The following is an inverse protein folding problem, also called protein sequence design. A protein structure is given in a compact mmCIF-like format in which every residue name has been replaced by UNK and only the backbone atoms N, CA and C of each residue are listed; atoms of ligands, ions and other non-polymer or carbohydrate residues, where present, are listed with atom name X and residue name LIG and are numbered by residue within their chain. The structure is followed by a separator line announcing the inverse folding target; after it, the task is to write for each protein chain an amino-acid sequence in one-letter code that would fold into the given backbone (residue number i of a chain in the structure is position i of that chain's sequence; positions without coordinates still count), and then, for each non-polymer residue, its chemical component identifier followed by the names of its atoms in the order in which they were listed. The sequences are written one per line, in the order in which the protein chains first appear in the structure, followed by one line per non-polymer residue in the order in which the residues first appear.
data_IF_507532802985
#
_entry.id   IF_507532802985
#
_cell.length_a   1.000
_cell.length_b   1.000
_cell.length_c   1.000
_cell.angle_alpha   90.00
_cell.angle_beta   90.00
_cell.angle_gamma   90.00
#
_symmetry.space_group_name_H-M   'P 1'
#
loop_
_entity.id
_entity.type
_entity.pdbx_description
1 polymer ?
#
# COMPACT_ATOMS: atom_id res chain seq x y z
N UNK A 1 26.01 -22.35 13.68
CA UNK A 1 25.45 -23.68 14.34
C UNK A 1 23.88 -24.47 14.00
N UNK A 2 23.04 -23.78 12.96
CA UNK A 2 22.53 -24.16 12.23
C UNK A 2 22.14 -25.18 10.88
N UNK A 3 23.74 -24.70 10.57
CA UNK A 3 23.89 -25.23 8.82
C UNK A 3 24.59 -27.06 9.05
N UNK A 4 24.80 -27.35 10.60
CA UNK A 4 25.36 -28.75 10.61
C UNK A 4 24.35 -29.65 10.94
N UNK A 5 23.04 -29.46 11.27
CA UNK A 5 22.24 -30.35 11.30
C UNK A 5 21.15 -30.59 10.43
N UNK A 6 21.26 -29.40 8.94
CA UNK A 6 20.72 -30.01 7.74
C UNK A 6 21.28 -30.96 7.00
N UNK A 7 22.65 -31.41 7.12
CA UNK A 7 23.99 -31.98 6.76
C UNK A 7 23.07 -33.69 7.02
N UNK A 8 22.86 -33.85 8.28
CA UNK A 8 22.52 -35.12 8.74
C UNK A 8 21.78 -36.02 8.25
N UNK A 9 20.33 -35.00 7.47
CA UNK A 9 18.97 -35.78 6.93
C UNK A 9 18.90 -36.12 5.52
N UNK A 10 20.26 -35.76 4.99
CA UNK A 10 20.49 -36.37 3.25
C UNK A 10 21.22 -37.48 2.75
N UNK A 11 21.83 -37.96 3.90
CA UNK A 11 22.13 -39.64 3.72
C UNK A 11 21.45 -40.65 3.97
N UNK A 12 20.86 -41.46 3.92
CA UNK A 12 20.26 -42.58 4.11
C UNK A 12 21.33 -43.91 3.98
N UNK A 13 21.10 -44.54 5.14
CA UNK A 13 21.21 -46.04 5.02
C UNK A 13 22.67 -46.27 6.09
N UNK A 14 22.55 -46.81 7.26
CA UNK A 14 22.72 -48.17 7.54
C UNK A 14 22.30 -48.66 9.17
N UNK A 15 21.52 -49.83 8.90
CA UNK A 15 21.10 -50.56 10.08
C UNK A 15 22.31 -50.86 11.18
N UNK A 16 21.84 -50.42 12.42
CA UNK A 16 22.84 -51.12 13.84
C UNK A 16 21.76 -51.62 14.66
N UNK A 17 21.61 -53.21 14.55
CA UNK A 17 20.71 -53.76 15.52
C UNK A 17 20.94 -53.18 17.04
N UNK A 18 20.28 -53.16 18.05
CA UNK A 18 20.07 -52.92 19.19
C UNK A 18 19.21 -53.51 19.97
N UNK A 19 19.01 -54.25 21.01
CA UNK A 19 18.32 -55.23 21.56
C UNK A 19 16.91 -54.51 22.18
N UNK A 20 16.01 -55.77 21.87
CA UNK A 20 14.65 -55.68 22.54
C UNK A 20 14.51 -55.12 23.98
N UNK A 21 14.05 -54.40 23.99
CA UNK A 21 13.67 -53.68 25.36
C UNK A 21 12.11 -53.57 24.98
N UNK A 22 11.33 -54.15 25.65
CA UNK A 22 9.70 -54.12 25.87
C UNK A 22 9.49 -53.33 26.61
N UNK A 23 9.20 -52.03 25.90
CA UNK A 23 8.51 -50.52 26.43
C UNK A 23 6.68 -50.52 25.60
N UNK A 24 5.80 -50.14 26.93
CA UNK A 24 4.54 -50.69 26.12
C UNK A 24 4.40 -49.56 24.61
N UNK A 25 3.45 -50.11 23.91
CA UNK A 25 3.46 -49.76 22.43
C UNK A 25 2.41 -48.24 22.82
N UNK A 26 3.14 -47.32 23.14
CA UNK A 26 2.35 -45.50 22.33
C UNK A 26 2.26 -45.69 21.39
N UNK A 27 0.61 -45.77 20.99
CA UNK A 27 0.39 -45.63 19.38
C UNK A 27 0.28 -43.85 19.38
N UNK A 28 0.97 -43.08 19.43
CA UNK A 28 1.18 -41.70 19.01
C UNK A 28 0.00 -41.68 16.79
N UNK A 29 -0.15 -40.16 17.53
CA UNK A 29 -1.13 -40.38 15.74
C UNK A 29 -0.26 -40.52 14.86
N UNK A 30 -0.43 -40.95 13.68
CA UNK A 30 0.94 -41.19 12.52
C UNK A 30 1.48 -40.03 12.76
N UNK A 31 2.76 -40.34 12.38
CA UNK A 31 3.63 -38.94 11.95
C UNK A 31 2.86 -38.47 11.09
N UNK A 32 2.63 -37.51 10.26
CA UNK A 32 2.30 -36.24 9.49
C UNK A 32 3.44 -37.17 8.14
N UNK A 33 3.17 -37.92 7.17
CA UNK A 33 3.88 -38.60 6.00
C UNK A 33 5.01 -37.19 5.48
N UNK A 34 6.12 -37.73 5.40
CA UNK A 34 7.01 -36.37 5.06
C UNK A 34 7.08 -36.06 4.03
N UNK A 35 6.20 -36.58 2.47
CA UNK A 35 5.42 -36.34 1.49
C UNK A 35 4.96 -35.45 1.56
N UNK A 36 4.29 -35.00 2.44
CA UNK A 36 3.49 -33.94 2.46
C UNK A 36 3.95 -32.46 3.29
N UNK A 37 5.24 -32.35 3.48
CA UNK A 37 6.14 -31.78 4.22
C UNK A 37 6.90 -30.29 3.19
N UNK A 38 7.20 -31.68 2.01
CA UNK A 38 8.06 -31.03 0.75
C UNK A 38 7.06 -29.65 0.63
N UNK A 39 5.78 -29.37 0.65
CA UNK A 39 5.18 -28.40 0.13
C UNK A 39 5.32 -27.30 0.53
N UNK A 40 4.98 -27.90 2.86
CA UNK A 40 5.45 -26.36 3.41
C UNK A 40 6.93 -25.77 3.68
N UNK A 41 7.96 -26.72 3.26
CA UNK A 41 9.24 -26.15 2.95
C UNK A 41 9.39 -25.32 1.90
N UNK A 42 8.82 -25.68 0.94
CA UNK A 42 8.66 -24.63 -0.30
C UNK A 42 8.50 -23.16 0.02
N UNK A 43 7.41 -23.37 0.29
CA UNK A 43 6.80 -21.73 1.12
C UNK A 43 7.20 -20.92 1.92
N UNK A 44 8.07 -22.24 3.09
CA UNK A 44 8.82 -20.99 4.01
C UNK A 44 10.21 -21.01 3.21
N UNK A 45 10.73 -21.87 2.20
CA UNK A 45 12.25 -21.09 1.78
C UNK A 45 11.23 -19.79 0.38
N UNK A 46 10.40 -20.06 -0.01
CA UNK A 46 9.67 -18.70 -0.78
C UNK A 46 9.53 -17.66 0.27
N UNK A 47 9.23 -17.83 1.14
CA UNK A 47 9.17 -16.63 2.18
C UNK A 47 10.60 -15.94 2.45
N UNK A 48 11.38 -16.77 2.69
CA UNK A 48 12.86 -16.25 3.33
C UNK A 48 12.93 -15.46 2.11
N UNK A 49 13.04 -16.31 0.79
CA UNK A 49 13.51 -15.92 -0.21
C UNK A 49 12.90 -14.45 -0.64
N UNK A 50 11.84 -13.87 -0.39
CA UNK A 50 10.89 -13.10 -0.29
C UNK A 50 11.52 -11.61 0.69
N UNK A 51 11.24 -12.59 1.60
CA UNK A 51 11.76 -11.59 2.90
C UNK A 51 13.21 -10.68 2.34
N UNK A 52 14.29 -11.46 2.25
CA UNK A 52 15.45 -10.98 1.74
C UNK A 52 15.96 -9.99 0.79
N UNK A 53 14.73 -10.60 -0.06
CA UNK A 53 14.37 -9.74 -1.45
C UNK A 53 14.24 -8.36 -1.27
N UNK A 54 12.57 -8.54 -0.31
CA UNK A 54 12.42 -7.02 -0.31
C UNK A 54 13.02 -5.97 0.65
N UNK A 55 13.82 -6.83 1.56
CA UNK A 55 14.97 -6.03 2.18
C UNK A 55 16.22 -5.28 1.18
N UNK A 56 16.71 -6.70 0.55
CA UNK A 56 17.64 -5.88 -0.27
C UNK A 56 17.35 -4.93 -1.08
N UNK A 57 16.24 -4.77 -1.44
CA UNK A 57 15.62 -3.93 -2.28
C UNK A 57 15.41 -2.54 -1.48
N UNK A 58 14.29 -2.73 -0.27
CA UNK A 58 14.91 -1.51 0.22
C UNK A 58 16.48 -1.03 0.38
N UNK A 59 17.02 -1.59 0.81
CA UNK A 59 18.90 -0.86 1.13
C UNK A 59 19.16 -0.97 0.22
N UNK A 60 18.93 -0.72 -1.26
CA UNK A 60 19.48 -0.07 -2.71
C UNK A 60 18.59 1.00 -2.45
N UNK A 61 17.48 1.25 -1.95
CA UNK A 61 17.02 2.89 -2.25
C UNK A 61 17.38 3.60 -0.97
N UNK A 62 17.71 2.95 0.28
CA UNK A 62 17.55 3.71 1.91
C UNK A 62 19.41 4.13 1.33
N UNK A 63 20.26 3.05 0.79
CA UNK A 63 21.33 3.77 0.42
C UNK A 63 21.79 4.32 -0.71
N UNK A 64 20.96 4.92 -1.60
CA UNK A 64 21.15 5.72 -2.51
C UNK A 64 21.55 5.41 -3.83
N UNK A 65 21.84 3.62 -3.68
CA UNK A 65 22.48 3.27 -4.80
C UNK A 65 21.94 3.26 -5.97
N UNK A 66 20.17 3.25 -6.03
CA UNK A 66 19.48 3.71 -6.90
C UNK A 66 20.05 5.14 -8.12
N UNK A 67 19.96 5.85 -7.25
CA UNK A 67 20.09 6.95 -7.64
C UNK A 67 21.24 6.75 -8.95
N UNK A 68 22.40 6.46 -8.36
CA UNK A 68 23.40 6.11 -8.97
C UNK A 68 23.97 4.81 -10.37
N UNK A 69 22.72 4.40 -10.20
CA UNK A 69 22.43 3.23 -11.73
C UNK A 69 21.71 3.94 -13.00
N UNK A 70 21.10 5.44 -12.92
CA UNK A 70 20.72 6.03 -13.99
C UNK A 70 22.01 6.27 -15.38
N UNK A 71 23.39 5.94 -14.88
CA UNK A 71 24.08 5.68 -15.92
C UNK A 71 24.89 4.88 -15.99
N UNK A 72 25.86 4.15 -16.92
CA UNK A 72 26.64 2.89 -16.85
C UNK A 72 27.65 3.23 -15.72
N UNK A 73 27.96 2.53 -14.77
CA UNK A 73 29.28 2.49 -13.80
C UNK A 73 29.61 0.87 -13.27
N UNK A 74 30.51 1.06 -13.16
CA UNK A 74 31.71 -0.11 -12.35
C UNK A 74 30.92 -0.34 -11.12
N UNK A 75 31.12 -1.44 -10.77
CA UNK A 75 30.63 -2.35 -9.23
C UNK A 75 31.36 -1.31 -8.24
N UNK A 76 33.15 -1.14 -8.16
CA UNK A 76 34.05 -0.11 -7.39
C UNK A 76 33.33 1.43 -7.59
N UNK A 77 33.08 2.07 -8.65
CA UNK A 77 32.29 3.10 -8.47
C UNK A 77 31.32 3.30 -7.70
N UNK A 78 30.31 2.26 -7.77
CA UNK A 78 29.15 2.24 -7.27
C UNK A 78 29.33 2.21 -6.12
N UNK A 79 30.30 1.68 -5.58
CA UNK A 79 30.33 1.46 -3.87
C UNK A 79 31.19 2.48 -3.47
N UNK A 80 31.95 3.08 -4.21
CA UNK A 80 32.73 4.11 -3.32
C UNK A 80 31.08 5.63 -3.36
N UNK A 81 30.75 5.51 -4.27
CA UNK A 81 29.35 6.57 -4.39
C UNK A 81 28.53 6.35 -3.27
N UNK A 82 28.69 5.14 -2.65
CA UNK A 82 27.53 4.89 -1.43
C UNK A 82 28.06 4.40 -0.42
N UNK A 83 29.65 4.66 -0.30
CA UNK A 83 30.06 3.90 0.96
C UNK A 83 30.02 2.55 1.69
N UNK A 84 29.95 2.49 0.57
CA UNK A 84 29.82 0.59 0.92
C UNK A 84 30.91 -0.16 -0.32
N UNK A 85 31.38 -1.53 0.88
CA UNK A 85 32.26 -2.55 0.48
C UNK A 85 32.07 -2.71 -1.64
N UNK A 86 32.63 -3.61 -2.06
CA UNK A 86 32.37 -3.61 -3.63
C UNK A 86 31.81 -4.89 -3.68
N UNK A 87 31.83 -5.93 -2.57
CA UNK A 87 31.46 -7.25 -2.60
C UNK A 87 30.10 -7.09 -1.95
N UNK A 88 29.53 -6.23 -1.12
CA UNK A 88 28.33 -5.86 -0.57
C UNK A 88 27.20 -5.15 -1.84
N UNK A 89 28.02 -4.05 -3.19
CA UNK A 89 27.24 -3.74 -3.61
C UNK A 89 27.02 -4.56 -4.76
N UNK A 90 27.96 -5.73 -5.38
CA UNK A 90 28.04 -6.77 -6.14
C UNK A 90 27.12 -7.47 -5.86
N UNK A 91 26.57 -8.15 -4.53
CA UNK A 91 25.32 -9.06 -4.25
C UNK A 91 23.96 -7.96 -4.32
N UNK A 92 23.93 -6.78 -4.07
CA UNK A 92 22.56 -5.87 -4.00
C UNK A 92 22.33 -5.97 -5.71
N UNK A 93 23.47 -5.81 -6.35
CA UNK A 93 23.22 -5.65 -7.87
C UNK A 93 22.96 -7.10 -8.28
N UNK A 94 23.25 -7.72 -7.99
CA UNK A 94 22.56 -9.04 -7.97
C UNK A 94 21.17 -9.54 -8.08
N UNK A 95 20.69 -9.08 -6.85
CA UNK A 95 19.08 -8.88 -6.50
C UNK A 95 18.04 -8.00 -7.69
N UNK A 96 19.20 -6.93 -8.11
CA UNK A 96 18.32 -6.02 -8.86
C UNK A 96 18.29 -6.86 -10.28
N UNK A 97 19.33 -7.61 -10.64
CA UNK A 97 19.46 -8.00 -11.77
C UNK A 97 18.70 -9.42 -11.88
N UNK A 98 18.48 -10.23 -10.88
CA UNK A 98 17.45 -11.19 -10.53
C UNK A 98 15.94 -10.64 -10.83
N UNK A 99 15.96 -9.28 -10.49
CA UNK A 99 14.66 -8.93 -10.98
C UNK A 99 14.19 -8.17 -12.24
N UNK A 100 15.13 -8.68 -13.04
CA UNK A 100 15.66 -7.82 -14.27
C UNK A 100 15.71 -5.71 -14.35
N UNK A 101 16.05 -5.08 -13.13
CA UNK A 101 15.99 -3.74 -12.92
C UNK A 101 17.06 -3.53 -13.27
N UNK A 102 18.13 -4.19 -13.82
CA UNK A 102 19.34 -3.34 -14.40
C UNK A 102 20.01 -4.49 -15.30
N UNK A 103 20.39 -3.99 -16.43
CA UNK A 103 21.38 -4.41 -17.67
C UNK A 103 22.75 -4.10 -17.30
N UNK A 104 23.71 -5.27 -17.09
CA UNK A 104 25.09 -5.02 -17.53
C UNK A 104 25.33 -5.11 -19.27
N UNK A 105 26.79 -4.01 -18.91
CA UNK A 105 27.44 -4.01 -20.29
C UNK A 105 28.76 -3.97 -20.26
N UNK A 106 29.16 -5.20 -20.51
CA UNK A 106 30.45 -5.32 -20.18
C UNK A 106 30.99 -5.58 -18.02
N UNK A 107 31.67 -4.74 -18.03
CA UNK A 107 32.01 -4.01 -16.61
C UNK A 107 31.24 -3.48 -16.23
N UNK A 108 30.34 -2.82 -16.47
CA UNK A 108 29.42 -1.53 -15.87
C UNK A 108 27.68 -1.64 -16.09
N UNK A 109 27.27 -2.11 -15.12
CA UNK A 109 25.96 -1.76 -14.85
C UNK A 109 24.82 -0.66 -15.07
N UNK A 110 23.98 -1.01 -15.35
CA UNK A 110 22.74 0.67 -15.39
C UNK A 110 21.48 0.26 -14.73
N UNK A 111 20.59 0.61 -14.85
CA UNK A 111 19.16 0.58 -14.62
C UNK A 111 18.51 0.44 -15.89
N UNK A 112 17.60 -0.77 -15.86
CA UNK A 112 17.24 -1.41 -17.05
C UNK A 112 15.75 -0.06 -17.03
N UNK A 113 14.99 0.08 -18.24
CA UNK A 113 14.03 0.89 -18.30
C UNK A 113 12.71 0.94 -17.24
N UNK A 114 12.96 -0.07 -16.90
CA UNK A 114 11.80 -0.51 -15.89
C UNK A 114 12.10 0.71 -14.90
N UNK A 115 13.58 0.34 -14.05
CA UNK A 115 13.58 0.98 -13.16
C UNK A 115 13.94 2.61 -13.64
N UNK A 116 14.90 2.90 -14.29
CA UNK A 116 14.95 3.99 -14.98
C UNK A 116 14.21 5.36 -14.69
N UNK A 117 12.81 5.10 -13.97
CA UNK A 117 12.01 6.20 -13.34
C UNK A 117 12.25 6.44 -11.91
N UNK A 118 12.90 5.60 -11.09
CA UNK A 118 13.59 5.48 -9.80
C UNK A 118 14.70 5.92 -9.37
N UNK A 119 15.96 6.26 -10.54
CA UNK A 119 17.01 6.88 -10.57
C UNK A 119 16.78 8.12 -9.95
N UNK A 120 15.90 8.87 -10.28
CA UNK A 120 15.33 10.26 -9.88
C UNK A 120 15.11 10.53 -7.87
N UNK A 121 15.41 11.39 -7.21
CA UNK A 121 15.32 11.39 -5.93
C UNK A 121 13.83 11.00 -5.71
N UNK A 122 12.79 11.62 -6.24
CA UNK A 122 11.56 11.80 -6.16
C UNK A 122 11.07 9.64 -6.41
N UNK A 123 11.83 9.61 -7.78
CA UNK A 123 11.76 8.07 -8.11
C UNK A 123 12.12 6.88 -6.90
N UNK A 124 13.09 7.12 -6.78
CA UNK A 124 14.16 6.35 -5.29
C UNK A 124 12.77 6.86 -4.21
N UNK A 125 12.41 7.70 -3.80
CA UNK A 125 11.58 8.01 -2.30
C UNK A 125 10.74 7.20 -3.01
N UNK A 126 9.33 7.14 -3.85
CA UNK A 126 8.88 6.14 -4.18
C UNK A 126 8.90 4.94 -4.39
N UNK A 127 10.08 4.34 -4.73
CA UNK A 127 10.58 2.96 -4.67
C UNK A 127 10.77 2.73 -3.19
N UNK A 128 11.93 3.30 -2.27
CA UNK A 128 11.84 2.81 -1.05
C UNK A 128 10.44 3.08 -0.21
N UNK A 129 9.59 4.09 -0.08
CA UNK A 129 8.21 3.84 0.41
C UNK A 129 7.55 2.80 0.07
N UNK A 130 7.38 2.16 -1.57
CA UNK A 130 6.76 1.18 -1.77
C UNK A 130 6.98 -0.20 -0.88
N UNK A 131 8.47 -0.13 -0.62
CA UNK A 131 8.87 -1.55 0.45
C UNK A 131 8.57 -1.29 1.65
N UNK A 132 9.04 -0.50 1.87
CA UNK A 132 9.47 0.50 3.59
C UNK A 132 8.18 -0.14 4.36
N UNK A 133 6.60 0.51 4.03
CA UNK A 133 5.65 0.65 4.62
C UNK A 133 5.04 -0.52 4.78
N UNK A 134 5.30 -2.00 3.40
CA UNK A 134 4.56 -2.56 4.03
C UNK A 134 5.19 -3.89 4.89
N UNK A 135 6.91 -3.59 4.42
CA UNK A 135 8.17 -4.18 5.70
C UNK A 135 7.41 -4.00 6.76
N UNK A 136 7.44 -2.69 7.61
CA UNK A 136 6.74 -2.01 8.80
C UNK A 136 5.77 -2.57 9.13
N UNK A 137 4.84 -2.22 8.68
CA UNK A 137 3.17 -2.82 8.69
C UNK A 137 3.27 -4.16 9.42
N UNK A 138 3.95 -5.31 8.10
CA UNK A 138 4.08 -6.67 8.61
C UNK A 138 4.63 -6.97 9.81
N UNK A 139 6.02 -5.80 10.14
CA UNK A 139 6.69 -6.31 11.13
C UNK A 139 5.76 -5.74 12.56
N UNK A 140 5.21 -5.08 12.56
CA UNK A 140 4.22 -4.23 13.40
C UNK A 140 3.45 -5.49 13.70
N UNK A 141 2.60 -5.67 13.24
CA UNK A 141 1.65 -6.65 13.12
C UNK A 141 2.00 -7.73 13.89
N UNK A 142 3.17 -8.39 13.75
CA UNK A 142 3.50 -9.78 14.15
C UNK A 142 3.89 -9.42 15.63
N UNK A 143 4.66 -8.22 15.99
CA UNK A 143 4.72 -7.90 17.77
C UNK A 143 3.53 -7.60 18.12
N UNK A 144 2.53 -7.22 17.65
CA UNK A 144 1.10 -6.95 18.36
C UNK A 144 0.36 -8.30 18.41
N UNK A 145 0.58 -8.63 17.42
CA UNK A 145 -0.08 -9.76 17.46
C UNK A 145 0.55 -11.07 18.82
N UNK A 146 1.58 -11.24 18.83
CA UNK A 146 2.33 -11.49 19.85
C UNK A 146 2.41 -11.00 21.11
N UNK A 147 2.44 -9.87 21.31
CA UNK A 147 2.22 -9.26 22.60
C UNK A 147 0.84 -8.92 23.06
N UNK A 148 -0.22 -9.94 22.64
CA UNK A 148 -1.79 -9.32 22.53
C UNK A 148 -2.23 -8.01 22.73
N UNK A 149 -1.57 -7.33 21.78
CA UNK A 149 -1.73 -5.54 22.06
C UNK A 149 -2.50 -5.11 20.65
N UNK A 150 -3.35 -6.05 19.67
CA UNK A 150 -3.45 -5.71 18.13
C UNK A 150 -4.96 -5.42 18.75
N UNK A 151 -5.50 -4.56 18.21
CA UNK A 151 -7.19 -4.29 17.84
C UNK A 151 -7.45 -4.18 16.72
N UNK A 152 -8.46 -4.19 16.42
CA UNK A 152 -9.20 -4.21 15.30
C UNK A 152 -10.21 -3.08 15.04
N UNK A 153 -9.83 -1.55 15.43
CA UNK A 153 -10.50 -0.61 15.99
C UNK A 153 -10.03 0.54 14.78
N UNK A 154 -10.04 -0.01 13.59
CA UNK A 154 -9.31 0.93 12.94
C UNK A 154 -7.91 1.07 12.36
N UNK A 155 -7.49 2.20 11.46
CA UNK A 155 -6.01 2.58 11.44
C UNK A 155 -5.39 2.92 12.57
N UNK A 156 -4.28 2.04 13.37
CA UNK A 156 -3.73 1.83 14.35
C UNK A 156 -2.77 2.39 14.38
N UNK A 157 -1.74 2.71 13.54
CA UNK A 157 -0.05 2.64 13.31
C UNK A 157 -0.12 3.91 13.89
N UNK A 158 1.12 4.19 14.54
CA UNK A 158 1.46 5.28 15.23
C UNK A 158 2.91 5.61 14.96
N UNK A 159 3.54 4.63 14.33
CA UNK A 159 5.07 4.69 13.87
C UNK A 159 5.17 5.30 12.50
N UNK A 160 5.70 6.65 12.67
CA UNK A 160 5.97 7.90 11.72
C UNK A 160 6.21 7.14 10.46
N UNK A 161 7.25 6.32 10.52
CA UNK A 161 7.99 5.91 9.27
C UNK A 161 6.73 5.23 8.47
N UNK A 162 5.73 4.65 8.96
CA UNK A 162 4.73 4.01 8.38
C UNK A 162 3.89 4.91 7.92
N UNK A 163 3.25 5.94 8.24
CA UNK A 163 2.58 6.95 8.37
C UNK A 163 3.44 7.68 7.03
N UNK A 164 4.21 8.18 7.05
CA UNK A 164 5.51 8.64 5.88
C UNK A 164 5.41 7.81 4.62
N UNK A 165 5.69 6.74 4.85
CA UNK A 165 5.37 5.92 3.74
C UNK A 165 4.67 5.56 2.87
N UNK A 166 3.14 5.59 3.83
CA UNK A 166 1.86 5.44 3.30
C UNK A 166 1.43 6.34 2.36
N UNK A 167 1.51 8.12 3.16
CA UNK A 167 1.36 9.14 2.46
C UNK A 167 2.21 9.31 0.98
N UNK A 168 3.49 8.85 0.59
CA UNK A 168 4.41 8.66 -0.27
C UNK A 168 3.63 7.84 -1.58
N UNK A 169 3.15 6.80 -1.13
CA UNK A 169 2.70 5.66 -2.13
C UNK A 169 1.72 6.38 -2.41
N UNK A 170 0.55 7.47 -1.45
CA UNK A 170 -0.68 7.82 -1.99
C UNK A 170 -0.46 8.71 -2.75
N UNK A 171 0.60 9.55 -2.61
CA UNK A 171 1.10 10.45 -3.50
C UNK A 171 0.98 10.21 -5.19
N UNK A 172 2.01 9.21 -4.91
CA UNK A 172 2.39 8.27 -6.19
C UNK A 172 1.45 7.51 -6.95
N UNK A 173 0.29 7.06 -6.14
CA UNK A 173 -1.09 6.80 -6.65
C UNK A 173 -1.96 7.77 -7.45
N UNK A 174 -1.65 8.47 -6.66
CA UNK A 174 -2.82 9.83 -7.23
C UNK A 174 -2.21 10.14 -8.13
N UNK A 175 -0.61 10.76 -8.14
CA UNK A 175 -0.12 11.04 -9.89
C UNK A 175 -0.59 10.51 -10.80
N UNK A 176 -0.09 8.80 -10.47
CA UNK A 176 -0.37 7.76 -11.48
C UNK A 176 -2.13 7.70 -12.04
N UNK A 177 -3.16 8.51 -10.99
CA UNK A 177 -4.41 7.76 -11.50
C UNK A 177 -4.93 9.35 -11.94
N UNK A 178 -3.95 10.59 -12.24
CA UNK A 178 -4.76 11.73 -13.03
C UNK A 178 -5.17 11.66 -14.12
N UNK A 179 -4.24 11.09 -14.90
CA UNK A 179 -4.63 10.70 -16.42
C UNK A 179 -6.34 9.74 -16.61
N UNK A 180 -6.35 9.35 -15.45
CA UNK A 180 -7.54 8.17 -15.92
C UNK A 180 -8.89 9.09 -15.01
N UNK A 181 -8.64 10.54 -15.07
CA UNK A 181 -10.23 11.78 -14.13
C UNK A 181 -10.62 11.86 -15.30
N UNK A 182 -10.57 11.73 -16.59
CA UNK A 182 -11.02 12.31 -17.83
C UNK A 182 -11.72 11.12 -18.32
N UNK A 183 -11.54 10.09 -17.53
CA UNK A 183 -12.98 9.09 -17.79
C UNK A 183 -14.10 9.11 -16.88
N UNK A 184 -14.04 10.19 -15.75
CA UNK A 184 -15.42 10.34 -15.49
C UNK A 184 -15.96 11.82 -15.91
N UNK A 185 -17.04 11.67 -16.23
CA UNK A 185 -17.88 12.77 -17.33
C UNK A 185 -18.11 14.10 -15.99
N UNK A 186 -17.29 14.98 -16.63
CA UNK A 186 -17.66 16.38 -16.49
C UNK A 186 -16.60 16.58 -15.34
N UNK A 187 -15.94 15.47 -14.93
CA UNK A 187 -14.96 15.92 -13.52
C UNK A 187 -14.05 16.78 -13.60
N UNK A 188 -13.03 16.28 -14.69
CA UNK A 188 -11.74 17.00 -14.78
C UNK A 188 -12.15 18.99 -15.28
N UNK A 189 -13.18 19.69 -16.23
CA UNK A 189 -13.08 20.67 -16.32
C UNK A 189 -13.76 20.99 -15.21
N UNK A 190 -14.61 20.60 -14.01
CA UNK A 190 -14.48 20.72 -12.95
C UNK A 190 -13.60 21.19 -12.08
N UNK A 191 -12.95 19.95 -12.05
CA UNK A 191 -11.37 20.87 -11.11
C UNK A 191 -10.59 21.51 -11.37
N UNK A 192 -10.54 21.97 -12.89
CA UNK A 192 -10.21 23.25 -13.18
C UNK A 192 -10.67 24.51 -13.18
N UNK A 193 -11.28 24.87 -12.61
CA UNK A 193 -12.61 25.64 -12.33
C UNK A 193 -11.85 26.59 -10.68
N UNK A 194 -11.58 28.06 -10.90
CA UNK A 194 -11.77 29.23 -9.35
C UNK A 194 -13.13 28.12 -8.87
N UNK A 195 -12.70 28.07 -7.22
CA UNK A 195 -13.47 27.31 -6.26
C UNK A 195 -13.84 25.93 -6.40
N UNK A 196 -13.23 25.46 -7.39
CA UNK A 196 -13.20 23.87 -6.90
C UNK A 196 -12.56 23.31 -5.46
N UNK A 197 -13.37 22.27 -5.34
CA UNK A 197 -13.27 21.50 -3.61
C UNK A 197 -12.78 20.50 -3.87
N UNK A 198 -11.87 20.00 -3.08
CA UNK A 198 -11.84 18.21 -2.92
C UNK A 198 -12.15 18.02 -1.40
N UNK A 199 -13.03 16.78 -1.30
CA UNK A 199 -13.01 16.75 0.63
C UNK A 199 -12.02 14.93 0.24
N UNK A 200 -11.20 15.35 1.03
CA UNK A 200 -10.18 13.71 1.23
C UNK A 200 -10.56 13.19 2.65
N UNK A 201 -11.19 12.13 2.75
CA UNK A 201 -11.61 11.32 3.82
C UNK A 201 -10.89 10.32 4.41
N UNK A 202 -9.84 10.25 5.65
CA UNK A 202 -8.90 9.90 6.13
C UNK A 202 -7.43 9.90 5.41
N UNK A 203 -7.13 11.21 5.64
CA UNK A 203 -6.12 11.80 4.32
C UNK A 203 -5.20 11.49 4.99
N UNK A 204 -4.86 11.09 6.60
CA UNK A 204 -3.36 10.73 7.14
C UNK A 204 -1.91 11.65 6.77
N UNK A 205 -0.95 11.52 6.05
CA UNK A 205 -0.12 12.14 5.29
C UNK A 205 -0.40 13.38 4.63
N UNK A 206 -1.69 13.61 4.31
CA UNK A 206 -2.35 14.88 2.86
C UNK A 206 -1.91 13.99 1.73
N UNK A 207 -1.03 13.19 1.46
CA UNK A 207 -0.55 12.83 0.11
C UNK A 207 -1.52 12.60 -1.14
N UNK A 208 -2.59 12.90 -0.67
CA UNK A 208 -3.90 12.58 -1.82
C UNK A 208 -4.16 14.39 -2.19
N UNK A 209 -4.10 14.84 -1.38
CA UNK A 209 -4.71 16.39 -1.11
C UNK A 209 -3.39 17.33 -1.79
N UNK A 210 -2.01 16.91 -1.46
CA UNK A 210 -0.89 17.52 -2.22
C UNK A 210 -0.82 16.83 -3.34
N UNK A 211 -1.20 15.97 -4.07
CA UNK A 211 -0.47 15.76 -5.51
C UNK A 211 -1.98 16.24 -6.20
N UNK A 212 -3.25 16.10 -5.92
CA UNK A 212 -4.59 16.62 -6.68
C UNK A 212 -4.29 18.61 -6.44
N UNK A 213 -4.13 18.95 -5.28
CA UNK A 213 -4.14 20.16 -5.41
C UNK A 213 -2.75 20.95 -5.99
N UNK A 214 -1.64 20.27 -6.29
CA UNK A 214 -0.33 20.47 -6.81
C UNK A 214 -0.45 20.61 -8.42
N UNK A 215 -1.24 19.40 -9.00
CA UNK A 215 -1.81 19.50 -10.25
C UNK A 215 -2.97 19.96 -10.87
N UNK A 216 -3.98 20.78 -10.20
CA UNK A 216 -4.90 21.13 -10.45
C UNK A 216 -4.66 23.10 -9.29
N UNK A 217 -4.68 23.88 -10.33
CA UNK A 217 -3.84 25.24 -9.47
C UNK A 217 -4.68 25.50 -8.77
N UNK A 218 -6.39 25.76 -9.21
CA UNK A 218 -7.74 26.23 -8.42
C UNK A 218 -7.98 25.16 -7.72
N UNK A 219 -7.50 24.45 -7.78
CA UNK A 219 -8.21 23.30 -6.31
C UNK A 219 -8.11 24.09 -5.16
N UNK A 220 -8.71 23.93 -4.17
CA UNK A 220 -8.79 23.79 -2.55
C UNK A 220 -9.19 21.94 -2.28
N UNK A 221 -8.76 22.34 -1.11
CA UNK A 221 -9.20 20.70 -0.45
C UNK A 221 -9.48 21.07 1.09
N UNK A 222 -10.71 20.53 1.66
CA UNK A 222 -9.93 19.98 3.07
C UNK A 222 -10.22 18.27 3.48
N UNK A 223 -9.29 17.93 4.24
CA UNK A 223 -8.26 16.83 4.27
C UNK A 223 -8.70 15.99 5.59
N UNK A 224 -10.05 15.20 6.12
CA UNK A 224 -10.52 14.46 7.40
C UNK A 224 -8.73 13.60 7.38
N UNK A 225 -8.93 13.98 9.03
CA UNK A 225 -8.37 12.73 9.48
C UNK A 225 -8.53 13.32 11.30
N UNK A 226 -8.81 12.03 11.82
CA UNK A 226 -9.63 12.15 13.00
C UNK A 226 -7.98 12.00 14.29
N UNK A 227 -6.91 11.37 13.62
CA UNK A 227 -6.00 10.84 14.55
C UNK A 227 -4.84 12.21 14.60
N UNK A 228 -4.57 12.25 15.71
CA UNK A 228 -3.49 14.16 15.90
C UNK A 228 -2.18 13.46 15.25
N UNK A 229 -1.56 12.26 15.26
CA UNK A 229 -0.01 12.14 14.97
C UNK A 229 0.01 12.34 13.61
N UNK A 230 -1.05 11.19 13.08
CA UNK A 230 -1.31 11.72 11.23
C UNK A 230 -1.54 13.45 10.62
N UNK A 231 -2.64 13.31 11.43
CA UNK A 231 -2.92 14.74 11.09
C UNK A 231 -1.85 15.96 11.07
N UNK A 232 -0.82 16.08 12.42
CA UNK A 232 -0.15 16.81 12.23
C UNK A 232 1.54 16.43 11.63
N UNK A 233 1.51 15.50 10.99
CA UNK A 233 2.34 14.86 10.13
C UNK A 233 1.90 15.43 8.66
N UNK A 234 0.43 15.36 8.26
CA UNK A 234 -0.27 15.96 6.96
C UNK A 234 -0.13 17.38 7.24
N UNK A 235 -0.47 18.09 8.11
CA UNK A 235 -0.10 19.72 8.20
C UNK A 235 1.33 19.75 7.61
N UNK A 236 2.48 19.79 8.33
CA UNK A 236 3.75 19.45 8.27
C UNK A 236 3.83 19.30 6.59
N UNK A 237 3.73 18.15 5.64
CA UNK A 237 3.72 18.08 4.68
C UNK A 237 2.97 19.02 3.75
N UNK A 238 2.02 19.61 3.83
CA UNK A 238 0.86 20.81 3.33
C UNK A 238 1.91 22.00 3.41
N UNK A 239 2.62 22.20 4.39
CA UNK A 239 3.61 23.74 4.43
C UNK A 239 4.77 23.30 3.65
N UNK A 240 5.15 21.75 3.85
CA UNK A 240 6.67 21.39 2.75
C UNK A 240 6.42 22.05 1.32
N UNK A 241 4.77 21.45 1.02
CA UNK A 241 4.21 21.71 -0.09
C UNK A 241 4.22 22.54 -0.97
N UNK A 242 4.15 23.84 -0.11
CA UNK A 242 3.43 25.57 -0.11
C UNK A 242 1.90 25.46 -0.33
N UNK A 243 1.39 24.58 0.09
CA UNK A 243 -0.13 24.11 -0.47
C UNK A 243 -1.18 24.71 1.21
N UNK A 244 -0.63 25.31 2.27
CA UNK A 244 -1.17 25.48 3.36
C UNK A 244 -2.27 26.82 3.50
N UNK A 245 -2.33 27.47 2.28
CA UNK A 245 -3.07 28.35 1.71
C UNK A 245 -4.30 27.42 1.33
N UNK A 246 -4.08 26.19 0.67
CA UNK A 246 -5.18 25.31 -0.46
C UNK A 246 -5.92 24.25 0.16
N UNK A 247 -5.15 23.51 1.15
CA UNK A 247 -5.23 22.47 1.64
C UNK A 247 -5.66 22.63 3.41
N UNK A 248 -6.82 22.18 4.14
CA UNK A 248 -7.15 22.58 5.21
C UNK A 248 -7.30 21.37 5.85
N UNK A 249 -6.22 20.45 7.01
CA UNK A 249 -6.74 19.92 7.63
C UNK A 249 -7.63 19.58 8.77
N UNK A 250 -8.74 19.01 8.92
CA UNK A 250 -9.52 18.67 10.04
C UNK A 250 -9.31 17.34 10.43
N UNK A 251 -9.06 18.03 12.30
CA UNK A 251 -9.52 16.45 13.09
C UNK A 251 -11.19 16.24 13.03
N UNK A 252 -11.70 15.52 12.17
CA UNK A 252 -12.72 15.54 11.79
C UNK A 252 -12.86 13.82 11.50
N UNK A 253 -14.05 13.42 12.17
CA UNK A 253 -14.49 11.92 11.63
C UNK A 253 -15.47 12.23 10.36
N UNK A 254 -15.44 11.19 9.63
CA UNK A 254 -16.37 10.91 8.18
C UNK A 254 -17.65 11.07 8.51
N UNK A 255 -18.42 10.62 9.64
CA UNK A 255 -19.67 10.69 10.46
C UNK A 255 -20.13 12.12 10.66
N UNK A 256 -18.96 13.06 11.35
CA UNK A 256 -19.32 14.00 11.83
C UNK A 256 -19.15 15.29 10.60
N UNK A 257 -19.26 15.17 9.09
CA UNK A 257 -18.95 16.17 8.11
C UNK A 257 -20.61 16.36 8.28
N UNK A 258 -20.57 18.03 8.26
CA UNK A 258 -21.42 18.45 8.24
C UNK A 258 -21.81 19.78 7.51
N UNK A 259 -20.33 19.42 6.01
CA UNK A 259 -20.83 20.41 4.99
C UNK A 259 -21.86 19.92 3.61
N UNK A 260 -22.21 20.78 2.95
CA UNK A 260 -23.39 21.16 2.33
C UNK A 260 -23.16 20.87 0.70
N UNK A 261 -23.23 20.56 0.18
CA UNK A 261 -23.23 20.61 -1.85
C UNK A 261 -21.53 21.81 -1.79
N UNK A 262 -20.77 21.40 -1.17
CA UNK A 262 -19.67 22.21 -1.01
C UNK A 262 -17.94 21.45 -1.85
N UNK A 263 -18.28 20.17 -1.76
CA UNK A 263 -17.12 19.57 -3.12
C UNK A 263 -16.95 19.37 -4.52
N UNK A 264 -16.60 19.33 -5.05
CA UNK A 264 -16.86 18.50 -6.68
C UNK A 264 -16.33 16.90 -6.16
N UNK A 265 -14.74 16.85 -6.11
CA UNK A 265 -14.77 15.22 -5.58
C UNK A 265 -14.23 15.17 -4.11
N UNK A 266 -14.40 14.12 -4.14
CA UNK A 266 -14.62 13.62 -2.62
C UNK A 266 -13.84 12.26 -2.81
N UNK A 267 -12.64 11.47 -2.09
CA UNK A 267 -11.78 10.20 -2.21
C UNK A 267 -12.27 10.01 -0.40
N UNK A 268 -12.31 8.40 -0.48
CA UNK A 268 -12.55 7.50 0.36
C UNK A 268 -11.80 6.31 0.19
N UNK A 269 -10.68 6.09 0.90
CA UNK A 269 -10.04 5.17 1.33
C UNK A 269 -10.93 4.04 2.02
N UNK A 270 -11.87 3.17 1.46
CA UNK A 270 -12.98 2.35 2.62
C UNK A 270 -11.69 1.51 3.58
N UNK A 271 -10.70 0.59 2.90
CA UNK A 271 -10.05 -0.03 3.49
C UNK A 271 -9.75 0.40 5.13
N UNK A 272 -9.74 1.36 5.34
CA UNK A 272 -9.90 2.52 6.64
C UNK A 272 -10.97 2.84 7.80
N UNK A 273 -12.08 2.30 6.87
CA UNK A 273 -13.22 2.86 7.86
C UNK A 273 -13.88 1.74 8.04
N UNK A 274 -14.38 1.39 9.57
CA UNK A 274 -15.43 0.48 10.38
C UNK A 274 -16.04 0.34 9.52
N UNK A 275 -16.89 -0.60 9.50
CA UNK A 275 -18.30 -1.54 8.90
C UNK A 275 -19.64 -0.46 9.66
N UNK A 276 -19.23 -0.37 11.03
CA UNK A 276 -20.35 0.30 11.64
C UNK A 276 -20.65 1.77 11.03
N UNK A 277 -19.63 2.03 10.62
CA UNK A 277 -19.82 3.85 10.09
C UNK A 277 -20.02 3.93 8.43
N UNK A 278 -19.77 2.97 8.13
CA UNK A 278 -19.67 3.25 6.49
C UNK A 278 -20.76 3.72 5.70
N UNK A 279 -22.29 3.23 6.12
CA UNK A 279 -23.16 3.94 5.67
C UNK A 279 -23.51 5.35 5.96
N UNK A 280 -23.52 5.73 7.38
CA UNK A 280 -23.34 6.94 7.25
C UNK A 280 -22.33 8.08 7.19
N UNK A 281 -21.03 7.09 6.82
CA UNK A 281 -20.10 8.24 6.28
C UNK A 281 -20.63 8.48 4.45
N UNK A 282 -20.99 7.51 3.79
CA UNK A 282 -21.38 7.55 2.68
C UNK A 282 -22.13 8.56 2.66
N UNK A 283 -23.12 8.66 3.17
CA UNK A 283 -24.48 9.73 3.21
C UNK A 283 -23.99 10.97 3.79
N UNK A 284 -23.17 10.90 4.39
CA UNK A 284 -22.59 12.60 4.81
C UNK A 284 -21.76 12.83 3.50
N UNK A 285 -21.07 11.86 3.32
CA UNK A 285 -20.07 12.12 1.73
C UNK A 285 -20.90 12.68 0.92
N UNK A 286 -22.01 12.13 0.58
CA UNK A 286 -22.96 12.39 -0.75
C UNK A 286 -23.93 13.95 -0.58
N UNK A 287 -24.09 14.38 0.38
CA UNK A 287 -24.27 15.40 1.11
C UNK A 287 -23.61 16.84 0.87
N UNK A 288 -21.92 16.29 1.36
CA UNK A 288 -21.49 17.04 1.06
C UNK A 288 -20.84 17.78 -0.38
N UNK A 289 -20.69 16.71 -1.20
CA UNK A 289 -20.38 17.14 -2.58
C UNK A 289 -22.16 17.98 -3.49
N UNK A 290 -21.49 18.91 -4.58
CA UNK A 290 -22.62 19.00 -5.33
C UNK A 290 -23.29 18.42 -5.84
N UNK A 291 -24.13 18.70 -6.73
CA UNK A 291 -24.53 17.92 -7.96
C UNK A 291 -23.88 17.95 -9.00
N UNK A 292 -23.36 16.74 -9.37
CA UNK A 292 -22.58 16.17 -10.72
C UNK A 292 -21.57 15.87 -10.02
N UNK A 293 -20.79 16.11 -8.78
CA UNK A 293 -19.76 15.95 -8.53
C UNK A 293 -19.32 14.39 -7.79
N UNK A 294 -17.97 13.68 -8.04
CA UNK A 294 -17.68 12.33 -7.75
C UNK A 294 -17.57 12.13 -6.87
N UNK A 295 -17.61 10.94 -6.19
CA UNK A 295 -17.14 9.93 -5.39
C UNK A 295 -15.85 8.78 -5.53
N UNK A 296 -14.74 8.96 -5.49
CA UNK A 296 -14.10 8.21 -5.71
C UNK A 296 -13.24 7.08 -4.71
N UNK A 297 -13.78 6.02 -4.31
CA UNK A 297 -13.69 4.78 -3.37
C UNK A 297 -12.60 3.58 -3.67
N UNK A 298 -11.86 3.96 -2.62
CA UNK A 298 -10.45 2.81 -2.96
C UNK A 298 -10.77 1.79 -2.42
N UNK A 299 -10.60 0.82 -2.64
CA UNK A 299 -11.09 -1.11 -2.22
C UNK A 299 -9.73 -1.58 -2.49
N UNK A 300 -9.41 -2.12 -1.08
CA UNK A 300 -8.16 -3.59 -1.73
C UNK A 300 -8.90 -4.59 -2.00
N UNK A 301 -8.67 -5.33 -2.91
CA UNK A 301 -9.13 -6.41 -3.83
C UNK A 301 -8.86 -7.71 -3.21
N UNK A 302 -10.14 -8.15 -3.08
CA UNK A 302 -10.00 -9.50 -2.47
C UNK A 302 -10.52 -10.51 -3.08
N UNK A 303 -10.85 -10.30 -4.03
CA UNK A 303 -11.51 -11.32 -4.76
C UNK A 303 -10.65 -12.54 -5.23
N UNK A 304 -11.49 -14.02 -4.78
CA UNK A 304 -10.80 -15.07 -5.36
C UNK A 304 -10.10 -15.45 -4.26
N UNK A 305 -9.70 -16.86 -4.43
CA UNK A 305 -9.08 -17.28 -2.92
C UNK A 305 -7.34 -17.67 -3.18
N UNK A 306 -6.79 -16.73 -3.45
CA UNK A 306 -5.11 -17.26 -3.77
C UNK A 306 -4.41 -16.34 -2.63
N UNK A 307 -3.45 -16.38 -2.49
CA UNK A 307 -2.82 -15.96 -1.38
C UNK A 307 -2.80 -14.46 -1.43
N UNK A 308 -2.37 -14.03 -2.43
CA UNK A 308 -2.63 -12.48 -2.43
C UNK A 308 -4.29 -11.73 -2.14
N UNK A 309 -5.62 -12.39 -2.70
CA UNK A 309 -6.64 -12.12 -1.97
C UNK A 309 -6.62 -12.61 -0.48
N UNK A 310 -5.95 -13.83 0.09
CA UNK A 310 -5.83 -13.85 1.50
C UNK A 310 -5.38 -12.78 2.00
N UNK A 311 -4.01 -12.47 1.91
CA UNK A 311 -3.04 -11.54 2.91
C UNK A 311 -3.77 -9.86 2.33
N UNK A 312 -4.37 -9.50 1.27
CA UNK A 312 -5.60 -8.57 1.22
C UNK A 312 -6.65 -8.49 2.12
N UNK A 313 -7.03 -9.27 2.36
CA UNK A 313 -8.60 -9.78 3.95
C UNK A 313 -7.87 -9.68 4.68
N UNK A 314 -6.46 -9.75 5.38
CA UNK A 314 -5.77 -10.03 6.49
C UNK A 314 -6.00 -8.11 6.45
N UNK A 315 -4.68 -7.54 5.54
CA UNK A 315 -4.79 -6.57 5.58
C UNK A 315 -5.95 -5.40 5.80
N UNK A 316 -7.00 -5.86 5.53
CA UNK A 316 -8.32 -5.06 5.33
C UNK A 316 -8.66 -5.28 6.91
N UNK A 317 -8.69 -5.98 7.16
CA UNK A 317 -8.61 -6.15 8.40
C UNK A 317 -8.18 -5.87 9.68
N UNK A 318 -6.87 -5.98 9.58
CA UNK A 318 -6.26 -5.03 10.27
C UNK A 318 -6.37 -3.16 9.59
N UNK A 319 -6.78 -2.88 9.34
CA UNK A 319 -6.46 -1.74 8.51
C UNK A 319 -8.13 -0.99 9.08
N UNK A 320 -9.04 -2.22 9.81
CA UNK A 320 -10.18 -1.58 10.14
C UNK A 320 -11.65 -1.43 9.00
N UNK A 321 -11.37 -1.82 7.54
CA UNK A 321 -11.85 -1.69 6.75
C UNK A 321 -12.65 -2.64 6.33
N UNK A 322 -12.60 -3.96 7.22
CA UNK A 322 -13.58 -5.40 7.13
C UNK A 322 -12.82 -5.77 6.31
N UNK A 323 -13.82 -7.24 5.72
CA UNK A 323 -14.00 -8.04 4.70
C UNK A 323 -15.01 -7.47 3.48
N UNK A 324 -14.65 -6.34 3.26
CA UNK A 324 -15.73 -5.94 2.15
C UNK A 324 -15.56 -5.87 1.08
N UNK A 325 -15.78 -6.72 0.07
CA UNK A 325 -15.76 -6.93 -1.37
C UNK A 325 -16.87 -5.88 -2.21
N UNK A 326 -15.74 -5.01 -3.41
CA UNK A 326 -16.27 -4.17 -4.18
C UNK A 326 -17.59 -4.23 -4.51
N UNK A 327 -18.48 -5.71 -4.48
CA UNK A 327 -20.00 -5.29 -4.78
C UNK A 327 -20.65 -5.35 -3.55
N UNK A 328 -20.33 -5.42 -2.11
CA UNK A 328 -20.98 -4.85 -0.92
C UNK A 328 -21.37 -3.37 -1.20
N UNK A 329 -20.27 -2.64 -2.02
CA UNK A 329 -20.09 -1.32 -1.58
C UNK A 329 -21.43 -0.44 -2.80
N UNK A 330 -21.77 -0.93 -3.72
CA UNK A 330 -22.91 -0.51 -4.77
C UNK A 330 -23.97 -0.93 -4.10
N UNK A 331 -24.97 -1.29 -3.55
CA UNK A 331 -25.92 -1.30 -2.93
C UNK A 331 -25.69 -0.47 -1.53
N UNK A 332 -25.27 0.24 -0.97
CA UNK A 332 -24.94 1.05 -0.20
C UNK A 332 -24.44 2.44 -0.58
N UNK A 333 -23.59 2.69 -1.39
CA UNK A 333 -23.55 3.70 -2.66
C UNK A 333 -25.07 4.57 -3.29
N UNK A 334 -25.08 3.11 -3.84
CA UNK A 334 -26.80 3.37 -4.30
C UNK A 334 -28.12 4.10 -2.98
N UNK A 335 -27.89 3.20 -2.33
CA UNK A 335 -28.86 3.88 -0.85
C UNK A 335 -28.31 5.13 -0.52
N UNK A 336 -26.94 5.42 -0.42
CA UNK A 336 -26.71 7.17 0.21
C UNK A 336 -27.30 7.97 -1.24
N UNK A 337 -27.40 7.58 -2.53
CA UNK A 337 -28.05 8.18 -3.03
C UNK A 337 -27.32 8.70 -4.45
N UNK A 338 -26.11 7.87 -4.79
CA UNK A 338 -24.92 7.90 -6.02
C UNK A 338 -25.66 6.96 -7.16
N UNK A 339 -26.00 7.97 -8.22
CA UNK A 339 -26.10 7.22 -9.07
C UNK A 339 -25.40 8.17 -10.62
N UNK A 340 -24.67 7.22 -11.98
CA UNK A 340 -24.05 5.49 -11.85
C UNK A 340 -23.35 5.52 -10.51
N UNK A 341 -22.83 4.41 -10.37
CA UNK A 341 -21.99 3.76 -9.66
C UNK A 341 -21.41 2.64 -10.74
N UNK A 342 -19.68 3.34 -11.04
CA UNK A 342 -18.96 2.85 -11.87
C UNK A 342 -17.77 1.82 -11.30
N UNK A 343 -17.10 1.02 -11.47
CA UNK A 343 -15.73 0.13 -11.37
C UNK A 343 -15.34 0.63 -12.51
N UNK A 344 -14.24 1.38 -11.99
CA UNK A 344 -12.72 1.75 -13.01
C UNK A 344 -12.25 0.44 -13.39
N UNK A 345 -12.05 0.22 -14.49
CA UNK A 345 -11.35 -0.87 -15.49
C UNK A 345 -9.67 -1.24 -14.77
N UNK A 346 -9.33 -2.57 -14.72
CA UNK A 346 -8.27 -3.08 -14.19
C UNK A 346 -8.14 -4.03 -12.97
N UNK A 347 -6.83 -4.68 -13.25
CA UNK A 347 -6.64 -5.76 -12.09
C UNK A 347 -5.96 -5.66 -11.02
N UNK A 348 -5.47 -4.28 -10.72
CA UNK A 348 -4.17 -3.84 -9.81
C UNK A 348 -5.06 -4.98 -8.37
N UNK A 349 -4.24 -4.61 -7.28
CA UNK A 349 -4.66 -4.73 -5.76
C UNK A 349 -5.86 -3.72 -5.16
N UNK A 350 -5.26 -2.43 -5.42
CA UNK A 350 -6.37 -1.68 -5.06
C UNK A 350 -7.15 -1.44 -6.44
N UNK A 351 -8.70 -1.23 -6.34
CA UNK A 351 -9.61 -1.15 -7.49
C UNK A 351 -10.31 0.06 -6.61
N UNK A 352 -10.96 0.98 -8.08
CA UNK A 352 -11.44 2.11 -7.35
C UNK A 352 -13.39 1.76 -7.81
N UNK A 353 -13.68 2.56 -6.97
CA UNK A 353 -15.65 2.59 -7.43
C UNK A 353 -15.61 3.82 -7.62
N UNK A 354 -16.15 4.56 -8.79
CA UNK A 354 -16.53 5.85 -8.76
C UNK A 354 -17.89 5.85 -8.76
N UNK A 355 -18.49 6.91 -8.16
CA UNK A 355 -19.66 7.10 -7.71
C UNK A 355 -20.33 8.92 -7.58
N UNK A 356 -21.51 9.11 -8.51
CA UNK A 356 -21.50 10.35 -8.92
C UNK A 356 -22.42 10.52 -7.64
N UNK A 357 -22.78 11.71 -7.08
CA UNK A 357 -24.07 12.81 -7.29
C UNK A 357 -24.77 13.26 -9.04
N UNK A 358 -25.69 12.81 -8.70
CA UNK A 358 -26.92 12.89 -9.61
C UNK A 358 -27.17 14.71 -9.56
N UNK A 359 -27.28 14.99 -11.07
CA UNK A 359 -27.75 16.45 -11.00
C UNK A 359 -28.69 17.15 -10.46
N UNK A 360 -28.91 17.61 -9.64
CA UNK A 360 -30.84 18.22 -9.82
C UNK A 360 -31.40 18.22 -11.28
N UNK A 361 -32.21 17.74 -10.83
CA UNK A 361 -32.97 17.28 -12.10
C UNK A 361 -33.47 18.58 -12.26
N UNK A 362 -34.04 19.66 -13.51
CA UNK A 362 -35.09 20.68 -13.15
C UNK A 362 -36.34 20.07 -13.34
N UNK A 363 -36.99 20.55 -12.24
CA UNK A 363 -38.38 20.63 -12.43
C UNK A 363 -38.89 20.29 -13.44
N UNK A 364 -39.59 19.08 -14.14
CA UNK A 364 -39.91 19.48 -15.35
C UNK A 364 -41.78 19.88 -15.40
#
# INVERSE_FOLDING_TARGET
MLWRAYALLSHGGDRIGLGSIGLPSWRGPAAPSFQRSGDVLKVLEGADTAIWSASALSACAETGLLAHLGKPATIDTLAQSVSLSPALVRTLVGVLASHRFVVWDQDRVRAAPSLLPFTTPEGAETFRASLRAPLLQADSFRHRLADRTLTLDGWTHTDEAIIESQGTLTRLWTTRALPKLKFLPGLVPRLEKPGAALLDVGAGAAGLSIALCGHFPHLTAVALEPAPHPADIGERHVREAGLDGRIAIRRQRAEDLEDERAFDLAFLPQMFLPDAIIQEALERIFRSLRPGGWLLVAVLSQEGNGTVSAVNRLKNLLWGGNTRAVNHLRPRLAAAGFDPVIRAPGRHALRMVCARRPNLRDPS
#
